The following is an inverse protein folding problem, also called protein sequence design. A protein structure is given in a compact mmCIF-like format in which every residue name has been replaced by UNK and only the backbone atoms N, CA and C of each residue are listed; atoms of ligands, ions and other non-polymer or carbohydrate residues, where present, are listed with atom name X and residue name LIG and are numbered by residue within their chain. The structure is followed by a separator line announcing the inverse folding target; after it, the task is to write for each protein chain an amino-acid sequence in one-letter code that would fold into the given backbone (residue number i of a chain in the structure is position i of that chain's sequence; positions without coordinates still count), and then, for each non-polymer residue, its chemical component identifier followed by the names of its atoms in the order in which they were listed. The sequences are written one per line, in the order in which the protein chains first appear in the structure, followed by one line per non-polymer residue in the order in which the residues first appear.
data_IF_057984707877
#
_entry.id   IF_057984707877
#
_cell.length_a   1.000
_cell.length_b   1.000
_cell.length_c   1.000
_cell.angle_alpha   90.00
_cell.angle_beta   90.00
_cell.angle_gamma   90.00
#
_symmetry.space_group_name_H-M   'P 1'
#
loop_
_entity.id
_entity.type
_entity.pdbx_description
1 polymer ?
#
# COMPACT_ATOMS: atom_id res chain seq x y z
N UNK A 1 -8.39 4.24 -38.64
CA UNK A 1 -9.48 5.08 -38.20
C UNK A 1 -9.11 6.48 -38.79
N UNK A 2 -9.48 7.36 -40.08
CA UNK A 2 -9.90 8.09 -40.94
C UNK A 2 -9.92 9.34 -40.16
N UNK A 3 -8.75 10.30 -39.45
CA UNK A 3 -9.72 11.42 -39.06
C UNK A 3 -10.05 12.72 -39.76
N UNK A 4 -11.29 13.77 -38.85
CA UNK A 4 -11.54 14.40 -40.75
C UNK A 4 -11.62 15.91 -39.74
N UNK A 5 -11.24 16.79 -40.28
CA UNK A 5 -11.51 18.24 -39.67
C UNK A 5 -11.95 19.06 -40.56
N UNK A 6 -13.00 19.98 -40.16
CA UNK A 6 -14.30 21.03 -40.54
C UNK A 6 -13.67 22.31 -40.45
N UNK A 7 -13.75 23.14 -41.47
CA UNK A 7 -13.21 24.58 -40.96
C UNK A 7 -14.20 25.20 -42.09
N UNK A 8 -14.68 26.66 -42.01
CA UNK A 8 -15.08 27.71 -42.85
C UNK A 8 -15.59 26.77 -44.04
N UNK A 9 -16.63 25.62 -44.44
CA UNK A 9 -16.82 24.94 -45.03
C UNK A 9 -15.73 24.05 -45.84
N UNK A 10 -14.61 24.00 -45.54
CA UNK A 10 -13.85 22.69 -45.88
C UNK A 10 -13.81 21.40 -45.21
N UNK A 11 -13.46 20.52 -45.30
CA UNK A 11 -13.74 19.18 -44.94
C UNK A 11 -12.32 18.45 -45.51
N UNK A 12 -11.25 18.67 -44.55
CA UNK A 12 -10.27 17.45 -45.08
C UNK A 12 -10.04 16.38 -44.18
N UNK A 13 -9.75 14.92 -44.80
CA UNK A 13 -9.38 13.62 -44.38
C UNK A 13 -8.14 13.44 -44.01
N UNK A 14 -7.43 13.14 -42.92
CA UNK A 14 -6.11 12.95 -42.62
C UNK A 14 -5.62 11.34 -43.26
N UNK A 15 -5.95 10.93 -44.34
CA UNK A 15 -5.45 9.63 -44.87
C UNK A 15 -3.99 9.54 -45.63
N UNK A 16 -4.01 10.48 -45.93
CA UNK A 16 -2.79 10.80 -46.66
C UNK A 16 -1.75 11.68 -46.01
N UNK A 17 -0.47 11.47 -46.40
CA UNK A 17 0.59 13.02 -45.71
C UNK A 17 0.40 14.20 -46.04
N UNK A 18 -0.56 14.55 -47.55
CA UNK A 18 -0.96 15.68 -47.93
C UNK A 18 -2.20 16.10 -47.05
N UNK A 19 -2.95 15.07 -46.58
CA UNK A 19 -4.29 15.50 -45.85
C UNK A 19 -3.75 16.30 -45.01
N UNK A 20 -2.59 15.40 -44.04
CA UNK A 20 -2.16 15.88 -42.67
C UNK A 20 -1.47 17.24 -42.71
N UNK A 21 -0.76 17.16 -43.74
CA UNK A 21 -0.17 18.39 -43.80
C UNK A 21 -1.01 19.61 -44.18
N UNK A 22 -2.13 19.57 -44.62
CA UNK A 22 -3.44 20.28 -44.86
C UNK A 22 -4.07 20.75 -43.69
N UNK A 23 -4.45 19.95 -43.13
CA UNK A 23 -5.09 20.04 -41.62
C UNK A 23 -4.28 20.93 -41.02
N UNK A 24 -2.70 20.70 -40.51
CA UNK A 24 -1.61 21.71 -40.29
C UNK A 24 -1.54 23.13 -40.66
N UNK A 25 -1.84 23.22 -41.45
CA UNK A 25 -1.77 24.81 -42.28
C UNK A 25 -3.35 25.28 -41.92
N UNK A 26 -4.60 24.45 -41.71
CA UNK A 26 -6.47 25.28 -41.19
C UNK A 26 -5.94 25.53 -39.82
N UNK A 27 -5.55 24.76 -39.20
CA UNK A 27 -4.68 24.69 -37.81
C UNK A 27 -4.17 25.97 -37.64
N UNK A 28 -3.39 26.63 -38.22
CA UNK A 28 -2.45 27.68 -38.32
C UNK A 28 -3.04 29.00 -38.47
N UNK A 29 -4.04 28.94 -39.25
CA UNK A 29 -5.13 29.78 -39.42
C UNK A 29 -6.17 30.25 -38.74
N UNK A 30 -6.31 29.22 -37.85
CA UNK A 30 -7.10 29.40 -36.59
C UNK A 30 -6.21 30.27 -35.29
N UNK A 31 -4.94 30.01 -35.10
CA UNK A 31 -3.75 30.76 -34.52
C UNK A 31 -3.92 32.63 -34.52
N UNK A 32 -4.43 32.68 -35.66
CA UNK A 32 -4.19 34.47 -35.48
C UNK A 32 -4.81 35.15 -35.80
N UNK A 33 -6.21 34.36 -35.04
CA UNK A 33 -7.03 35.11 -34.66
C UNK A 33 -7.48 35.38 -32.35
N UNK A 34 -5.99 34.55 -31.99
CA UNK A 34 -5.94 34.66 -30.67
C UNK A 34 -6.66 36.20 -29.77
N UNK A 35 -7.53 36.49 -29.23
CA UNK A 35 -8.02 37.47 -27.86
C UNK A 35 -6.78 37.14 -27.33
N UNK A 36 -5.78 38.51 -26.65
CA UNK A 36 -4.47 38.55 -25.89
C UNK A 36 -5.19 38.42 -24.42
N UNK A 37 -6.22 37.91 -24.09
CA UNK A 37 -6.99 37.85 -22.67
C UNK A 37 -6.47 36.19 -22.29
N UNK A 38 -5.59 36.01 -21.78
CA UNK A 38 -5.43 34.89 -20.80
C UNK A 38 -6.43 35.18 -19.52
N UNK A 39 -7.27 34.89 -19.25
CA UNK A 39 -7.94 34.24 -18.57
C UNK A 39 -7.75 33.42 -17.32
N UNK A 40 -6.87 34.35 -16.05
CA UNK A 40 -5.61 33.62 -15.22
C UNK A 40 -6.95 33.41 -14.35
N UNK A 41 -7.31 32.07 -14.83
CA UNK A 41 -7.60 30.88 -14.21
C UNK A 41 -6.68 31.11 -12.48
N UNK A 42 -7.02 31.67 -11.79
CA UNK A 42 -6.78 31.28 -10.37
C UNK A 42 -6.97 29.60 -9.91
N UNK A 43 -6.01 28.74 -9.58
CA UNK A 43 -6.50 26.96 -9.65
C UNK A 43 -7.21 27.29 -8.33
N UNK A 44 -8.57 26.61 -8.53
CA UNK A 44 -9.03 26.17 -7.44
C UNK A 44 -8.26 25.76 -6.51
N UNK A 45 -8.19 26.27 -5.49
CA UNK A 45 -6.95 25.59 -3.79
C UNK A 45 -8.54 25.33 -3.47
N UNK A 46 -8.58 24.14 -3.40
CA UNK A 46 -9.60 23.81 -2.64
C UNK A 46 -9.81 23.94 -1.14
N UNK A 47 -11.27 24.35 -0.70
CA UNK A 47 -10.87 25.24 0.82
C UNK A 47 -10.83 24.44 1.59
N UNK A 48 -9.15 24.52 2.07
CA UNK A 48 -8.38 24.32 3.81
C UNK A 48 -10.22 24.05 4.88
N UNK A 49 -10.26 23.22 5.39
CA UNK A 49 -11.08 22.96 6.32
C UNK A 49 -11.14 22.64 7.74
N UNK A 50 -9.60 22.42 7.68
CA UNK A 50 -8.91 21.81 8.72
C UNK A 50 -7.40 21.64 8.66
N UNK A 51 -6.73 21.79 9.98
CA UNK A 51 -5.57 21.63 9.90
C UNK A 51 -4.76 21.64 11.30
N UNK A 52 -3.54 21.17 11.24
CA UNK A 52 -2.76 21.37 12.83
C UNK A 52 -1.45 20.68 12.15
N UNK A 53 -0.58 19.93 13.36
CA UNK A 53 0.87 19.46 12.83
C UNK A 53 0.92 18.58 13.83
N UNK A 54 1.86 17.63 13.01
CA UNK A 54 2.03 16.06 14.13
C UNK A 54 3.84 15.82 13.89
N UNK A 55 4.72 15.86 14.80
CA UNK A 55 5.55 16.51 15.32
C UNK A 55 6.00 17.86 14.54
N UNK A 56 7.04 17.78 13.67
CA UNK A 56 7.49 19.00 12.97
C UNK A 56 6.28 19.44 11.46
N UNK A 57 5.91 18.20 11.41
CA UNK A 57 5.07 18.40 9.87
C UNK A 57 4.02 19.23 10.33
N UNK A 58 3.28 20.43 9.37
CA UNK A 58 2.16 20.37 9.50
C UNK A 58 1.26 19.80 8.58
N UNK A 59 0.15 19.79 8.52
CA UNK A 59 -1.40 19.40 7.97
C UNK A 59 -2.07 19.86 7.13
N UNK A 60 -3.02 19.46 6.38
CA UNK A 60 -4.38 20.41 6.01
C UNK A 60 -5.16 19.26 5.42
N UNK A 61 -6.57 19.55 5.57
CA UNK A 61 -7.36 18.65 4.98
C UNK A 61 -8.26 20.02 4.24
N UNK A 62 -8.62 19.40 3.05
CA UNK A 62 -9.33 20.23 1.51
C UNK A 62 -10.86 20.34 2.03
N UNK A 63 -11.78 20.50 1.20
CA UNK A 63 -13.14 20.23 1.34
C UNK A 63 -13.50 19.18 0.52
N UNK A 64 -12.83 18.45 -0.32
CA UNK A 64 -12.90 17.20 -0.70
C UNK A 64 -12.64 16.08 0.61
N UNK A 65 -11.62 16.46 1.27
CA UNK A 65 -11.40 15.30 2.52
C UNK A 65 -10.01 15.04 2.36
N UNK A 66 -9.19 15.60 1.32
CA UNK A 66 -7.94 15.31 1.19
C UNK A 66 -7.17 15.48 2.53
N UNK A 67 -6.38 14.82 2.86
CA UNK A 67 -5.42 15.38 3.82
C UNK A 67 -3.92 15.28 3.27
N UNK A 68 -3.15 16.52 3.66
CA UNK A 68 -1.62 16.78 3.07
C UNK A 68 -1.35 17.05 3.90
N UNK A 69 -0.28 16.36 4.01
CA UNK A 69 1.41 16.19 4.99
C UNK A 69 2.59 16.85 4.55
N UNK A 70 2.71 18.05 5.04
CA UNK A 70 3.71 19.01 4.46
C UNK A 70 4.97 19.12 5.48
N UNK A 71 5.87 19.06 4.33
CA UNK A 71 7.41 18.92 5.02
C UNK A 71 7.78 18.78 6.75
N UNK A 72 8.81 17.97 6.73
CA UNK A 72 8.89 17.99 8.78
C UNK A 72 9.18 16.64 8.85
N UNK A 73 9.35 15.99 10.26
CA UNK A 73 9.24 14.77 10.99
C UNK A 73 7.66 14.49 11.41
N UNK A 74 7.28 13.57 11.38
CA UNK A 74 5.97 13.19 11.64
C UNK A 74 6.44 12.29 13.26
N UNK A 75 5.31 12.57 13.88
CA UNK A 75 5.42 11.87 14.93
C UNK A 75 6.02 10.02 15.00
N UNK A 76 5.72 9.44 15.90
CA UNK A 76 5.96 8.09 15.92
C UNK A 76 4.69 7.41 16.18
N UNK A 77 3.27 7.44 16.40
CA UNK A 77 2.10 7.86 16.80
C UNK A 77 0.71 8.00 16.10
N UNK A 78 0.07 7.78 16.27
CA UNK A 78 -1.29 7.61 15.32
C UNK A 78 -1.73 9.33 15.14
N UNK A 79 -1.58 9.21 14.02
CA UNK A 79 -1.78 10.90 13.37
C UNK A 79 -2.54 11.43 14.42
N UNK A 80 -2.28 13.04 14.44
CA UNK A 80 -3.10 13.73 15.02
C UNK A 80 -4.20 14.58 13.88
N UNK A 81 -4.27 14.50 13.00
CA UNK A 81 -5.70 14.44 12.44
C UNK A 81 -6.91 13.52 12.61
N UNK A 82 -6.49 12.09 13.15
CA UNK A 82 -7.42 11.05 13.24
C UNK A 82 -8.99 11.61 14.04
N UNK A 83 -9.47 12.29 14.61
CA UNK A 83 -10.20 13.00 14.53
C UNK A 83 -11.12 13.50 13.64
N UNK A 84 -10.25 13.35 12.55
CA UNK A 84 -10.65 13.59 11.29
C UNK A 84 -10.69 12.60 10.25
N UNK A 85 -10.82 11.09 10.71
CA UNK A 85 -10.68 10.00 9.88
C UNK A 85 -12.33 10.16 8.97
N UNK A 86 -12.94 10.31 9.40
CA UNK A 86 -14.26 9.83 8.85
C UNK A 86 -14.76 11.10 7.56
N UNK A 87 -14.29 11.88 7.82
CA UNK A 87 -13.73 13.32 6.37
C UNK A 87 -12.58 12.55 5.17
N UNK A 88 -11.46 11.72 5.89
CA UNK A 88 -10.46 12.07 5.20
C UNK A 88 -10.94 10.76 4.26
N UNK A 89 -10.52 11.05 2.84
CA UNK A 89 -10.87 10.44 1.85
C UNK A 89 -9.86 9.87 1.04
N UNK A 90 -8.85 10.61 0.80
CA UNK A 90 -7.31 10.42 0.81
C UNK A 90 -6.38 10.89 0.87
N UNK A 91 -5.12 10.71 1.02
CA UNK A 91 -3.79 11.39 1.64
C UNK A 91 -2.70 11.35 0.96
N UNK A 92 -2.13 12.50 0.77
CA UNK A 92 -1.08 12.92 -0.15
C UNK A 92 0.28 13.60 1.23
N UNK A 93 1.30 13.05 1.11
CA UNK A 93 2.19 13.24 1.06
C UNK A 93 3.24 14.10 0.54
N UNK A 94 3.92 15.57 1.08
CA UNK A 94 4.84 16.43 0.09
C UNK A 94 6.01 15.65 0.33
N UNK A 95 7.06 16.40 -0.54
CA UNK A 95 8.45 15.98 -0.36
C UNK A 95 9.06 16.90 0.69
N UNK A 96 10.09 15.91 2.00
CA UNK A 96 10.83 15.84 2.64
C UNK A 96 9.89 15.95 3.69
N UNK A 97 8.83 15.26 3.76
CA UNK A 97 8.14 14.45 5.41
C UNK A 97 8.99 13.29 5.61
N UNK A 98 9.47 12.81 6.37
CA UNK A 98 9.93 11.93 7.12
C UNK A 98 9.88 11.37 8.32
N UNK A 99 9.96 10.01 9.17
CA UNK A 99 9.66 9.17 10.17
C UNK A 99 11.00 8.57 10.52
N UNK A 100 10.89 8.68 11.69
CA UNK A 100 12.10 7.73 12.57
C UNK A 100 11.40 5.93 13.01
N UNK A 101 10.22 5.80 12.99
CA UNK A 101 9.42 4.83 12.90
C UNK A 101 8.32 4.77 14.20
N UNK A 102 7.68 3.79 13.95
CA UNK A 102 6.46 3.72 15.18
C UNK A 102 6.79 2.99 16.21
N UNK A 103 6.23 3.45 17.51
CA UNK A 103 6.73 2.88 18.80
C UNK A 103 5.33 2.43 19.53
N UNK A 104 4.59 2.39 19.29
CA UNK A 104 3.41 2.11 19.57
C UNK A 104 2.15 0.94 19.07
N UNK A 105 0.57 1.01 19.31
CA UNK A 105 -0.07 0.08 18.27
C UNK A 105 -0.70 0.25 17.36
N UNK A 106 -0.48 2.00 16.93
CA UNK A 106 -1.01 2.61 15.88
C UNK A 106 0.24 3.24 15.27
N UNK A 107 0.01 3.23 13.84
CA UNK A 107 0.84 4.08 13.17
C UNK A 107 0.08 5.41 12.57
N UNK A 108 1.21 6.42 11.46
CA UNK A 108 0.24 7.62 11.22
C UNK A 108 -0.72 7.64 10.16
N UNK A 109 -1.01 6.56 9.70
CA UNK A 109 -2.11 6.42 9.12
C UNK A 109 -3.60 5.22 9.39
N UNK A 110 -3.15 4.84 10.57
CA UNK A 110 -4.21 3.88 11.26
C UNK A 110 -5.48 4.56 11.36
N UNK A 111 -6.30 3.71 10.80
CA UNK A 111 -8.23 4.02 11.32
C UNK A 111 -8.81 5.24 10.26
N UNK A 112 -8.12 5.12 9.14
CA UNK A 112 -8.96 6.11 8.29
C UNK A 112 -9.49 5.78 7.26
N UNK A 113 -10.54 5.47 7.96
CA UNK A 113 -11.79 3.97 7.38
C UNK A 113 -12.59 4.77 6.33
N UNK A 114 -12.41 6.15 5.75
CA UNK A 114 -13.10 6.14 4.65
C UNK A 114 -11.81 6.80 3.48
N UNK A 115 -10.65 6.40 3.91
CA UNK A 115 -9.77 7.01 3.03
C UNK A 115 -9.47 5.78 1.79
N UNK A 116 -9.78 5.91 0.45
CA UNK A 116 -9.49 5.34 -0.93
C UNK A 116 -7.97 5.20 -1.31
N UNK A 117 -7.46 6.38 -1.11
CA UNK A 117 -5.79 6.26 -1.61
C UNK A 117 -4.87 7.30 -0.72
N UNK A 118 -4.13 6.01 -0.38
CA UNK A 118 -2.56 6.51 0.23
C UNK A 118 -1.62 6.64 -0.13
N UNK A 119 -1.37 8.41 -0.77
CA UNK A 119 0.14 8.97 -1.59
C UNK A 119 1.09 8.96 -0.71
N UNK A 120 2.18 8.11 -0.51
CA UNK A 120 3.64 8.17 0.35
C UNK A 120 4.48 8.41 -0.71
N UNK A 121 4.56 7.95 -1.91
CA UNK A 121 5.65 8.30 -2.72
C UNK A 121 6.84 8.96 -2.35
N UNK A 122 6.54 10.53 -1.28
CA UNK A 122 7.92 10.88 -1.19
C UNK A 122 8.21 10.74 0.99
N UNK A 123 7.23 9.89 1.13
CA UNK A 123 7.62 9.75 2.52
C UNK A 123 8.98 8.88 2.60
N UNK A 124 10.19 9.75 3.33
CA UNK A 124 11.15 9.09 3.98
C UNK A 124 11.57 8.24 4.90
N UNK A 125 11.50 6.92 5.04
CA UNK A 125 11.06 6.33 5.63
C UNK A 125 12.37 5.19 6.10
N UNK A 126 13.27 5.84 5.42
CA UNK A 126 15.06 5.34 5.32
C UNK A 126 15.90 4.91 6.61
N UNK A 127 15.29 5.99 8.05
CA UNK A 127 15.58 5.82 9.24
C UNK A 127 14.60 5.36 10.01
N UNK A 128 13.37 4.68 9.75
CA UNK A 128 12.23 3.76 10.16
C UNK A 128 13.02 2.87 11.03
N UNK A 129 13.08 2.75 12.24
CA UNK A 129 13.54 1.34 12.94
C UNK A 129 11.89 0.07 13.21
N UNK A 130 10.89 1.09 12.96
CA UNK A 130 9.91 0.03 12.69
C UNK A 130 8.61 0.39 11.86
N UNK A 131 8.25 0.00 11.44
CA UNK A 131 6.95 0.25 10.01
C UNK A 131 5.69 -0.31 11.06
N UNK A 132 5.77 -0.70 12.31
CA UNK A 132 3.79 -1.21 12.76
C UNK A 132 3.33 -0.26 12.65
N UNK A 133 1.98 -0.87 12.18
CA UNK A 133 0.67 -0.87 11.92
C UNK A 133 0.19 0.68 11.53
N UNK A 134 1.13 1.36 9.97
CA UNK A 134 1.39 2.33 9.51
C UNK A 134 0.11 2.62 8.85
N UNK A 135 -0.72 1.77 7.99
CA UNK A 135 -1.80 1.58 7.78
C UNK A 135 -2.90 0.74 8.29
N UNK A 136 -3.03 0.04 9.47
CA UNK A 136 -3.91 -0.39 10.12
C UNK A 136 -5.28 -0.30 10.64
N UNK A 137 -6.13 -0.71 9.66
CA UNK A 137 -8.09 -0.61 9.95
C UNK A 137 -7.99 0.04 8.98
N UNK A 138 -7.56 0.60 7.97
CA UNK A 138 -8.23 1.01 6.67
C UNK A 138 -9.21 0.51 6.07
N UNK A 139 -10.68 -0.03 6.67
CA UNK A 139 -11.05 -0.70 5.64
C UNK A 139 -11.66 -0.11 4.81
N UNK A 140 -11.97 0.81 3.84
CA UNK A 140 -11.89 1.29 2.76
C UNK A 140 -11.17 1.73 2.04
N UNK A 141 -9.53 1.69 1.72
CA UNK A 141 -8.23 1.93 1.50
C UNK A 141 -8.31 0.80 0.51
N UNK A 142 -8.31 1.36 -0.92
CA UNK A 142 -8.35 0.52 -2.27
C UNK A 142 -6.66 0.66 -2.88
N UNK A 143 -5.86 1.71 -2.61
CA UNK A 143 -4.72 1.96 -3.37
C UNK A 143 -4.19 2.72 -1.83
N UNK A 144 -2.64 1.86 -2.27
CA UNK A 144 -1.33 3.03 -1.45
C UNK A 144 -0.15 3.03 -2.54
N UNK A 145 0.38 4.42 -2.95
CA UNK A 145 0.78 4.79 -3.94
C UNK A 145 2.67 5.07 -3.36
N UNK A 146 3.33 4.42 -4.00
CA UNK A 146 4.72 5.28 -3.50
C UNK A 146 5.39 4.39 -2.50
N UNK A 147 4.83 3.28 -2.01
CA UNK A 147 5.29 1.96 -1.31
C UNK A 147 6.91 1.50 -1.35
N UNK A 148 6.86 1.69 -3.41
CA UNK A 148 8.10 1.01 -3.88
C UNK A 148 9.25 2.12 -4.18
N UNK A 149 9.05 2.91 -3.33
CA UNK A 149 10.23 4.34 -2.93
C UNK A 149 10.95 3.75 -1.99
N UNK A 150 10.19 3.10 -0.84
CA UNK A 150 10.54 3.16 0.40
C UNK A 150 12.03 2.86 0.58
N UNK A 151 13.02 3.15 1.30
CA UNK A 151 14.39 2.29 1.97
C UNK A 151 13.99 1.77 3.07
N UNK A 152 13.70 0.30 3.14
CA UNK A 152 12.86 -0.50 4.68
C UNK A 152 14.31 -1.01 5.29
N UNK A 153 15.58 -0.87 4.44
CA UNK A 153 17.00 -1.31 5.35
C UNK A 153 16.98 -1.38 6.72
N UNK A 154 16.22 -0.50 7.72
CA UNK A 154 16.43 -0.61 8.87
C UNK A 154 15.94 -1.05 9.32
N UNK A 155 14.22 -1.44 8.96
CA UNK A 155 13.05 -1.83 9.75
C UNK A 155 13.35 -3.23 9.92
N UNK A 156 13.23 -3.00 11.51
CA UNK A 156 12.97 -4.48 12.32
C UNK A 156 11.61 -4.58 12.50
N UNK A 157 10.67 -4.05 12.93
CA UNK A 157 9.24 -4.76 12.93
C UNK A 157 8.15 -3.91 12.06
N UNK A 158 7.59 -4.88 11.17
CA UNK A 158 6.43 -4.43 10.40
C UNK A 158 5.17 -5.06 10.79
N UNK A 159 5.52 -5.37 12.05
CA UNK A 159 3.33 -5.74 12.69
C UNK A 159 2.37 -4.82 12.41
N UNK A 160 1.29 -6.01 11.98
CA UNK A 160 0.26 -5.04 11.83
C UNK A 160 0.37 -3.80 10.67
N UNK A 161 1.24 -3.83 10.05
CA UNK A 161 1.48 -2.83 8.51
C UNK A 161 -0.05 -2.88 8.22
N UNK A 162 -0.78 -3.12 7.27
CA UNK A 162 -1.95 -3.83 6.95
C UNK A 162 -3.12 -4.70 7.37
N UNK A 163 -2.69 -4.61 8.51
CA UNK A 163 -3.85 -5.26 9.52
C UNK A 163 -5.46 -4.58 9.24
N UNK A 164 -6.13 -5.53 8.88
CA UNK A 164 -7.60 -4.82 8.72
C UNK A 164 -8.09 -4.04 7.44
N UNK A 165 -6.98 -4.05 6.12
CA UNK A 165 -7.29 -3.16 5.05
C UNK A 165 -8.01 -3.94 3.75
N UNK A 166 -9.22 -4.35 4.14
CA UNK A 166 -10.12 -5.75 3.80
C UNK A 166 -10.18 -5.27 2.25
N UNK A 167 -10.57 -3.88 1.70
CA UNK A 167 -10.67 -3.06 0.39
C UNK A 167 -9.13 -3.35 -0.34
N UNK A 168 -8.02 -3.34 0.26
CA UNK A 168 -7.01 -2.95 -0.12
C UNK A 168 -6.42 -4.26 -1.77
N UNK A 169 -6.40 -3.17 -2.80
CA UNK A 169 -6.31 -3.96 -4.07
C UNK A 169 -4.40 -3.75 -4.61
N UNK A 170 -4.47 -2.42 -4.32
CA UNK A 170 -3.21 -2.01 -5.52
C UNK A 170 -1.85 -1.48 -3.97
N UNK A 171 -1.33 -2.03 -4.10
CA UNK A 171 0.27 -2.14 -3.08
C UNK A 171 1.49 -2.63 -3.63
N UNK A 172 2.58 -1.55 -4.06
CA UNK A 172 3.46 -2.18 -4.52
C UNK A 172 4.91 -2.34 -3.22
N UNK A 173 4.54 -3.31 -2.82
CA UNK A 173 5.89 -4.05 -2.16
C UNK A 173 6.86 -4.43 -2.69
N UNK A 174 7.08 -4.40 -3.30
CA UNK A 174 8.42 -5.43 -4.00
C UNK A 174 9.72 -5.07 -4.06
N UNK A 175 9.61 -3.46 -3.26
CA UNK A 175 10.99 -3.03 -2.92
C UNK A 175 11.50 -3.04 -1.67
N UNK A 176 10.70 -3.75 -0.66
CA UNK A 176 10.60 -3.92 0.68
C UNK A 176 12.04 -4.78 1.49
N UNK A 177 13.00 -4.53 1.22
CA UNK A 177 14.22 -5.20 2.12
C UNK A 177 13.83 -5.61 3.81
N UNK A 178 13.54 -7.05 3.33
CA UNK A 178 12.89 -7.44 4.85
C UNK A 178 13.64 -8.35 5.92
N UNK A 179 14.84 -8.19 5.22
CA UNK A 179 16.39 -8.87 5.66
C UNK A 179 17.19 -8.42 7.49
N UNK A 180 16.42 -7.36 7.75
CA UNK A 180 16.51 -6.89 9.32
C UNK A 180 15.59 -7.52 9.87
N UNK A 181 14.06 -7.85 9.63
CA UNK A 181 13.01 -7.76 10.25
C UNK A 181 12.97 -8.97 10.88
N UNK A 182 12.34 -8.76 12.08
CA UNK A 182 11.77 -10.08 13.27
C UNK A 182 10.70 -10.51 13.65
N UNK A 183 9.71 -8.79 12.97
CA UNK A 183 8.19 -8.77 13.72
C UNK A 183 7.89 -8.80 12.40
N UNK A 184 6.95 -10.06 11.82
CA UNK A 184 5.85 -9.42 10.86
C UNK A 184 4.57 -10.07 11.38
N UNK A 185 4.25 -10.10 12.90
CA UNK A 185 2.90 -10.40 13.89
C UNK A 185 1.79 -9.60 12.49
N UNK A 186 0.81 -10.34 12.36
CA UNK A 186 -0.68 -9.63 11.84
C UNK A 186 -0.83 -8.88 10.15
N UNK A 187 0.87 -8.94 9.79
CA UNK A 187 1.08 -7.63 8.94
C UNK A 187 0.38 -7.87 7.50
N UNK A 188 -0.44 -8.75 7.26
CA UNK A 188 -1.56 -9.06 6.44
C UNK A 188 -2.88 -9.91 6.74
N UNK A 189 -3.11 -9.26 7.89
CA UNK A 189 -4.12 -9.98 8.35
C UNK A 189 -5.46 -9.58 7.91
N UNK A 190 -6.54 -10.44 6.86
CA UNK A 190 -7.55 -9.23 6.47
C UNK A 190 -7.40 -9.28 5.02
N UNK A 191 -6.25 -8.92 3.93
CA UNK A 191 -6.24 -8.55 3.33
C UNK A 191 -6.12 -9.31 2.04
N UNK A 192 -6.78 -8.96 1.21
CA UNK A 192 -7.34 -9.96 -0.51
C UNK A 192 -6.19 -9.84 -1.67
N UNK A 193 -5.20 -10.49 -1.13
CA UNK A 193 -4.20 -10.93 -2.34
C UNK A 193 -4.78 -10.90 -3.48
N UNK A 194 -5.95 -11.37 -3.86
CA UNK A 194 -6.77 -12.21 -5.33
C UNK A 194 -6.21 -10.97 -6.09
N UNK A 195 -6.02 -9.45 -5.96
CA UNK A 195 -6.11 -8.45 -6.72
C UNK A 195 -4.97 -7.83 -6.30
N UNK A 196 -3.87 -8.18 -6.19
CA UNK A 196 -2.63 -7.77 -6.14
C UNK A 196 -1.24 -8.93 -6.63
N UNK A 197 -0.40 -7.97 -7.03
CA UNK A 197 0.71 -9.45 -7.82
C UNK A 197 0.85 -10.27 -6.00
N UNK A 198 0.82 -11.71 -5.99
CA UNK A 198 1.85 -12.23 -4.96
C UNK A 198 2.90 -12.61 -4.88
N UNK A 199 3.69 -12.44 -6.66
CA UNK A 199 5.39 -12.20 -6.92
C UNK A 199 6.08 -11.47 -5.62
N UNK A 200 5.33 -10.26 -5.40
CA UNK A 200 5.89 -9.63 -4.32
C UNK A 200 6.34 -10.22 -2.90
N UNK A 201 5.76 -10.80 -1.91
CA UNK A 201 5.96 -11.45 -0.58
C UNK A 201 7.01 -12.57 -1.19
N UNK A 202 6.89 -13.10 -2.11
CA UNK A 202 7.56 -14.96 -2.62
C UNK A 202 9.23 -14.54 -2.64
N UNK A 203 9.46 -13.15 -2.79
CA UNK A 203 11.08 -13.20 -2.50
C UNK A 203 11.67 -12.43 -0.85
N UNK A 204 10.57 -12.11 -0.04
CA UNK A 204 10.97 -11.78 0.97
C UNK A 204 12.18 -12.48 2.03
N UNK A 205 13.30 -11.99 2.34
CA UNK A 205 14.25 -12.62 2.98
C UNK A 205 13.77 -12.51 4.90
N UNK A 206 12.80 -14.00 5.18
CA UNK A 206 12.36 -13.70 6.64
C UNK A 206 13.32 -14.85 7.59
N UNK A 207 14.52 -14.96 7.16
CA UNK A 207 15.97 -15.63 8.02
C UNK A 207 15.98 -15.50 9.34
N UNK A 208 15.68 -13.81 9.43
CA UNK A 208 15.94 -12.95 10.74
C UNK A 208 14.45 -13.42 11.61
N UNK A 209 13.47 -13.56 11.29
CA UNK A 209 12.14 -13.36 11.39
C UNK A 209 11.85 -14.50 12.88
N UNK A 210 11.76 -13.74 14.28
CA UNK A 210 11.18 -14.65 15.09
C UNK A 210 9.81 -14.81 15.55
N UNK A 211 9.01 -14.03 15.12
CA UNK A 211 7.44 -14.24 15.01
C UNK A 211 6.57 -14.04 13.97
N UNK A 212 5.35 -14.69 13.38
CA UNK A 212 4.95 -14.20 12.11
C UNK A 212 3.35 -14.77 12.29
N UNK A 213 3.18 -14.60 14.02
CA UNK A 213 1.75 -14.93 14.26
C UNK A 213 0.64 -14.48 13.04
N UNK A 214 -0.69 -14.96 12.84
CA UNK A 214 -1.15 -13.64 12.19
C UNK A 214 -1.18 -13.13 10.55
N UNK A 215 0.25 -13.60 10.96
CA UNK A 215 0.75 -13.18 9.24
C UNK A 215 -0.46 -13.09 8.16
N UNK A 216 -0.87 -13.95 7.82
CA UNK A 216 -1.98 -14.44 6.59
C UNK A 216 -3.29 -14.63 7.37
N UNK A 217 -3.57 -14.36 8.70
CA UNK A 217 -5.01 -14.22 8.89
C UNK A 217 -5.98 -13.44 8.34
N UNK A 218 -6.94 -14.63 8.06
CA UNK A 218 -8.01 -14.21 6.74
C UNK A 218 -7.99 -13.37 5.63
N UNK A 219 -6.72 -13.56 5.06
CA UNK A 219 -5.97 -13.59 3.99
C UNK A 219 -6.63 -14.37 2.94
N UNK A 220 -6.55 -14.06 1.95
CA UNK A 220 -6.75 -14.54 0.31
C UNK A 220 -5.94 -14.52 -0.90
N UNK A 221 -6.06 -15.60 -1.44
CA UNK A 221 -4.73 -15.82 -2.35
C UNK A 221 -5.02 -16.57 -3.57
N UNK A 222 -4.65 -16.05 -4.91
CA UNK A 222 -5.13 -17.00 -5.85
C UNK A 222 -3.66 -17.66 -6.41
N UNK A 223 -2.38 -17.69 -5.64
CA UNK A 223 -1.27 -18.36 -5.41
C UNK A 223 -0.50 -17.72 -4.90
N UNK A 224 0.56 -18.33 -4.19
CA UNK A 224 1.35 -17.74 -3.80
C UNK A 224 2.91 -19.55 -3.21
N UNK A 225 3.66 -18.96 -3.76
CA UNK A 225 5.07 -19.91 -3.51
C UNK A 225 5.73 -19.39 -2.40
N UNK A 226 5.91 -19.97 -1.29
CA UNK A 226 6.91 -19.62 0.03
C UNK A 226 8.14 -20.57 -0.21
N UNK A 227 8.63 -20.72 -1.42
CA UNK A 227 10.07 -21.73 -1.80
C UNK A 227 11.37 -21.19 -0.93
N UNK A 228 11.07 -19.99 -1.35
CA UNK A 228 12.52 -18.91 -0.81
C UNK A 228 12.13 -18.63 0.48
N UNK A 229 11.58 -18.87 0.98
CA UNK A 229 11.20 -18.41 2.82
C UNK A 229 11.79 -19.16 4.00
N UNK A 230 13.02 -19.16 4.09
CA UNK A 230 13.55 -19.72 5.45
C UNK A 230 12.98 -19.25 6.65
N UNK A 231 12.33 -20.41 7.16
CA UNK A 231 11.58 -20.16 8.47
C UNK A 231 12.48 -20.55 9.67
N UNK A 232 13.51 -21.25 9.55
CA UNK A 232 14.32 -21.81 10.60
C UNK A 232 14.85 -21.26 11.64
N UNK A 233 13.94 -19.75 11.69
CA UNK A 233 14.39 -19.09 13.16
C UNK A 233 13.65 -18.42 14.02
N UNK A 234 11.83 -18.57 12.94
CA UNK A 234 10.69 -18.23 13.56
C UNK A 234 10.33 -19.46 14.83
N UNK A 235 9.82 -18.77 15.73
CA UNK A 235 9.59 -19.41 17.07
C UNK A 235 7.67 -19.18 17.06
N UNK A 236 6.96 -18.48 16.62
CA UNK A 236 5.59 -18.11 16.88
C UNK A 236 5.08 -18.09 15.44
N UNK A 237 3.94 -19.32 15.13
CA UNK A 237 3.27 -18.80 14.28
C UNK A 237 1.49 -18.82 14.60
N UNK A 238 1.05 -18.87 15.42
CA UNK A 238 -0.03 -18.98 16.17
C UNK A 238 -1.31 -18.29 15.02
N UNK A 239 -2.02 -19.20 14.77
CA UNK A 239 -3.40 -18.36 13.48
C UNK A 239 -2.91 -18.06 12.49
N UNK A 240 -1.47 -18.23 11.98
CA UNK A 240 -0.83 -17.82 10.35
C UNK A 240 -1.85 -18.04 9.65
N UNK A 241 -2.67 -19.03 9.22
CA UNK A 241 -3.60 -18.95 8.02
C UNK A 241 -4.57 -19.33 8.42
N UNK A 242 -5.49 -18.99 10.01
CA UNK A 242 -6.27 -19.82 10.34
C UNK A 242 -7.51 -18.47 9.30
N UNK A 243 -8.53 -19.12 8.99
CA UNK A 243 -9.55 -18.43 8.12
C UNK A 243 -9.55 -18.43 6.84
N UNK A 244 -8.82 -18.84 6.27
CA UNK A 244 -7.81 -18.70 4.96
C UNK A 244 -8.77 -19.58 3.94
N UNK A 245 -9.90 -19.16 2.90
CA UNK A 245 -10.91 -20.18 2.84
C UNK A 245 -9.55 -20.34 1.49
N UNK A 246 -8.70 -20.27 0.82
CA UNK A 246 -8.21 -20.62 -0.24
C UNK A 246 -6.29 -20.92 0.03
N UNK A 247 -6.03 -21.25 1.51
CA UNK A 247 -4.79 -22.28 1.45
C UNK A 247 -4.53 -23.28 0.74
N UNK A 248 -5.32 -24.36 -0.06
CA UNK A 248 -4.77 -24.94 -1.44
C UNK A 248 -4.15 -24.25 -2.21
N UNK A 249 -3.83 -22.68 -2.26
CA UNK A 249 -3.29 -22.19 -3.46
C UNK A 249 -1.86 -21.42 -2.95
N UNK A 250 -1.65 -21.83 -1.56
CA UNK A 250 0.26 -21.85 -0.52
C UNK A 250 0.86 -22.63 -0.95
N UNK A 251 2.06 -22.59 -1.47
CA UNK A 251 3.16 -23.81 -1.80
C UNK A 251 4.35 -23.60 -1.18
N UNK A 252 5.10 -25.20 -0.79
CA UNK A 252 5.83 -25.49 -0.08
C UNK A 252 6.23 -25.12 1.25
N UNK A 253 5.34 -25.10 1.94
CA UNK A 253 5.02 -24.89 3.51
C UNK A 253 5.17 -26.01 4.21
N UNK A 254 5.08 -27.31 3.55
CA UNK A 254 5.29 -28.59 3.99
C UNK A 254 7.03 -29.17 4.43
N UNK A 255 7.73 -28.79 4.03
CA UNK A 255 9.23 -28.63 3.69
C UNK A 255 10.14 -27.61 4.88
N UNK A 256 8.87 -26.62 5.61
CA UNK A 256 9.55 -25.79 6.20
C UNK A 256 10.07 -26.53 7.59
N UNK A 257 11.36 -25.93 7.71
CA UNK A 257 12.16 -26.31 9.05
C UNK A 257 11.40 -25.23 10.42
N UNK A 258 10.41 -26.35 10.94
CA UNK A 258 9.88 -25.87 12.16
C UNK A 258 10.45 -26.07 13.78
N UNK A 259 11.74 -27.03 13.54
CA UNK A 259 12.43 -27.48 15.11
C UNK A 259 12.41 -26.45 15.98
N UNK A 260 12.79 -24.88 15.41
CA UNK A 260 12.60 -23.69 16.60
C UNK A 260 11.11 -23.48 17.08
N UNK A 261 9.97 -23.79 16.40
CA UNK A 261 8.72 -22.92 16.38
C UNK A 261 7.77 -23.80 17.33
N UNK A 262 7.78 -22.98 18.90
CA UNK A 262 7.15 -23.49 20.17
C UNK A 262 5.61 -23.12 20.03
N UNK A 263 5.12 -21.99 19.09
CA UNK A 263 3.83 -22.20 19.17
C UNK A 263 3.06 -22.40 17.56
N UNK A 264 2.00 -22.99 17.63
CA UNK A 264 1.18 -23.35 16.16
C UNK A 264 -0.12 -23.03 16.67
N UNK A 265 -0.44 -22.51 17.56
CA UNK A 265 -2.34 -22.71 17.90
C UNK A 265 -3.16 -22.38 16.77
N UNK A 266 -4.09 -22.67 16.53
CA UNK A 266 -5.20 -22.76 15.58
C UNK A 266 -4.35 -22.27 13.88
N UNK A 267 -3.04 -22.67 14.04
CA UNK A 267 -2.25 -22.03 12.73
C UNK A 267 -3.69 -22.21 11.17
N UNK A 268 -4.36 -23.06 11.31
CA UNK A 268 -5.16 -23.52 10.16
C UNK A 268 -6.11 -23.68 10.48
N UNK A 269 -6.76 -22.97 11.84
CA UNK A 269 -8.28 -23.14 12.30
C UNK A 269 -9.30 -22.36 11.14
N UNK A 270 -10.28 -22.79 11.46
CA UNK A 270 -11.84 -22.33 9.94
C UNK A 270 -11.20 -22.37 8.54
N UNK A 271 -9.90 -22.98 8.10
CA UNK A 271 -9.35 -23.20 6.44
C UNK A 271 -10.09 -24.17 5.95
N UNK A 272 -9.97 -24.29 4.90
CA UNK A 272 -10.22 -25.89 3.99
C UNK A 272 -9.80 -27.10 3.81
N UNK A 273 -8.52 -26.70 4.41
CA UNK A 273 -7.78 -27.75 4.35
C UNK A 273 -7.48 -29.26 5.10
N UNK A 274 -7.50 -30.11 4.48
CA UNK A 274 -8.31 -31.67 5.30
C UNK A 274 -6.88 -32.60 5.01
N UNK A 275 -5.80 -32.31 4.49
CA UNK A 275 -4.20 -33.19 4.45
C UNK A 275 -2.98 -31.65 5.44
N UNK A 276 -3.27 -32.39 6.28
CA UNK A 276 -2.28 -31.64 7.42
C UNK A 276 -1.17 -32.44 7.56
N UNK A 277 -0.78 -32.89 6.14
CA UNK A 277 0.91 -33.55 6.25
C UNK A 277 1.93 -32.68 6.65
N UNK A 278 1.63 -31.38 6.78
CA UNK A 278 2.38 -30.35 7.20
C UNK A 278 3.12 -30.60 8.04
N UNK A 279 4.01 -30.25 8.63
CA UNK A 279 5.12 -30.98 9.51
C UNK A 279 4.21 -31.05 10.93
N UNK A 280 4.39 -31.98 11.22
CA UNK A 280 3.80 -32.18 12.92
C UNK A 280 4.73 -31.81 14.15
N UNK A 281 4.32 -30.31 14.29
CA UNK A 281 4.58 -29.54 15.80
C UNK A 281 3.26 -30.57 16.64
N UNK A 282 4.19 -31.84 17.51
CA UNK A 282 3.08 -32.04 18.12
C UNK A 282 3.24 -31.18 18.96
N UNK A 283 1.21 -31.16 19.69
CA UNK A 283 1.21 -30.17 20.33
C UNK A 283 1.93 -30.27 21.47
N UNK A 284 2.82 -29.34 22.32
CA UNK A 284 3.28 -29.48 23.29
C UNK A 284 2.06 -28.98 24.36
N UNK A 285 1.53 -29.74 25.08
CA UNK A 285 0.19 -29.40 26.11
C UNK A 285 0.27 -28.52 27.43
#
# INVERSE_FOLDING_TARGET
MAAYFSYNNQTVKADTTIGIQKMLTINNDLTANKSTTSLLLTPLTDAIVSSGKDGTCTWDIDSDGKLTIHTGVLTTDQGSWISYASSITSVYVDKGVSILGTGKDYGPFSGLTNAKTIDVTNLDVSNAAALKAFFRNDSNLIQIIGLNTWNTSKCTDMSYLFLGDNSLTSMDISKFDTSNVTNLNYTFSGVDFTKSDPNEIKNWNVSKVDTMSYLFNKTIFDSLDLSNWNISSVTKMNGMFSGDSNIDKVKNIADWDTSKVTSMISMFSNTKETDLSFPKITRTS
#
